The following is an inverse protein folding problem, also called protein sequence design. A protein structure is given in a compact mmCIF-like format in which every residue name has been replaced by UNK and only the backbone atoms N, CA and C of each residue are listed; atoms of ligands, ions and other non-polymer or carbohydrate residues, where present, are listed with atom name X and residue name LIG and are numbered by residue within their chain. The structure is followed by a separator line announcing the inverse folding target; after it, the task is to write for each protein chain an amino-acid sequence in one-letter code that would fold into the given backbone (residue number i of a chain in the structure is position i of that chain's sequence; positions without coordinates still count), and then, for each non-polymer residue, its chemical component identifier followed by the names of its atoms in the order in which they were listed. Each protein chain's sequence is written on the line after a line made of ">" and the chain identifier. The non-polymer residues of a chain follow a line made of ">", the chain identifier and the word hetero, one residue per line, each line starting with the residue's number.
data_IF_766002275597
#
_entry.id   IF_766002275597
#
_cell.length_a   1.000
_cell.length_b   1.000
_cell.length_c   1.000
_cell.angle_alpha   90.00
_cell.angle_beta   90.00
_cell.angle_gamma   90.00
#
_symmetry.space_group_name_H-M   'P 1'
#
loop_
_entity.id
_entity.type
_entity.pdbx_description
1 polymer ?
#
# COMPACT_ATOMS: atom_id res chain seq x y z
N UNK A 1 12.81 -9.49 -13.82
CA UNK A 1 10.92 -10.18 -14.20
C UNK A 1 11.89 -10.92 -15.53
N UNK A 2 10.53 -11.88 -15.37
CA UNK A 2 10.29 -12.65 -16.81
C UNK A 2 9.56 -12.05 -17.50
N UNK A 3 9.54 -11.44 -18.80
CA UNK A 3 8.73 -11.27 -19.73
C UNK A 3 7.90 -11.80 -20.65
N UNK A 4 6.82 -12.92 -20.10
CA UNK A 4 5.94 -13.69 -20.37
C UNK A 4 5.17 -13.01 -21.56
N UNK A 5 4.90 -13.78 -22.49
CA UNK A 5 3.90 -13.21 -23.76
C UNK A 5 2.82 -13.80 -23.23
N UNK A 6 1.79 -13.38 -23.39
CA UNK A 6 0.45 -14.16 -22.90
C UNK A 6 -0.44 -14.53 -24.06
N UNK A 7 -0.91 -16.18 -23.69
CA UNK A 7 -1.46 -17.02 -24.77
C UNK A 7 -2.64 -16.96 -24.52
N UNK A 8 -3.82 -16.18 -25.92
CA UNK A 8 -5.05 -15.50 -25.73
C UNK A 8 -5.67 -16.35 -26.85
N UNK A 9 -6.54 -17.87 -26.01
CA UNK A 9 -7.70 -18.60 -27.37
C UNK A 9 -8.93 -18.48 -26.77
N UNK A 10 -9.85 -18.85 -27.97
CA UNK A 10 -11.26 -19.19 -27.68
C UNK A 10 -11.32 -20.78 -27.42
N UNK A 11 -12.14 -21.24 -26.72
CA UNK A 11 -12.29 -22.76 -26.65
C UNK A 11 -13.68 -22.84 -25.77
N UNK A 12 -14.05 -24.14 -26.19
CA UNK A 12 -15.59 -24.54 -25.33
C UNK A 12 -15.32 -24.08 -23.87
N UNK A 13 -16.28 -23.92 -23.25
CA UNK A 13 -16.29 -24.09 -21.76
C UNK A 13 -16.11 -25.38 -20.99
N UNK A 14 -16.21 -26.16 -21.32
CA UNK A 14 -16.17 -27.83 -21.12
C UNK A 14 -14.34 -28.06 -21.15
N UNK A 15 -13.88 -27.99 -22.96
CA UNK A 15 -12.75 -27.78 -22.55
C UNK A 15 -11.73 -27.34 -21.55
N UNK A 16 -12.33 -25.95 -22.09
CA UNK A 16 -11.58 -25.00 -20.64
C UNK A 16 -11.43 -24.90 -19.45
N UNK A 17 -12.62 -25.88 -18.94
CA UNK A 17 -12.20 -26.37 -17.55
C UNK A 17 -12.04 -27.56 -17.26
N UNK A 18 -11.66 -28.52 -18.67
CA UNK A 18 -11.35 -29.54 -18.16
C UNK A 18 -9.29 -29.28 -18.64
N UNK A 19 -8.72 -28.24 -18.95
CA UNK A 19 -7.51 -28.04 -18.91
C UNK A 19 -7.52 -27.25 -17.55
N UNK A 20 -8.38 -26.71 -16.68
CA UNK A 20 -7.94 -26.50 -15.37
C UNK A 20 -7.80 -24.75 -15.23
N UNK A 21 -8.54 -24.32 -16.06
CA UNK A 21 -8.83 -22.86 -16.30
C UNK A 21 -9.57 -22.22 -15.45
N UNK A 22 -9.06 -21.30 -14.27
CA UNK A 22 -10.23 -20.79 -13.64
C UNK A 22 -11.02 -19.99 -14.05
N UNK A 23 -12.50 -20.27 -13.33
CA UNK A 23 -13.50 -19.19 -13.63
C UNK A 23 -13.91 -18.48 -12.49
N UNK A 24 -14.24 -17.25 -12.54
CA UNK A 24 -14.59 -16.09 -11.78
C UNK A 24 -16.02 -16.78 -11.06
N UNK A 25 -16.26 -16.77 -9.97
CA UNK A 25 -17.52 -17.24 -8.93
C UNK A 25 -18.42 -16.13 -9.44
N UNK A 26 -19.41 -16.90 -9.78
CA UNK A 26 -20.95 -15.80 -9.99
C UNK A 26 -20.90 -15.70 -11.27
N UNK A 27 -20.22 -15.92 -12.07
CA UNK A 27 -20.25 -15.24 -13.33
C UNK A 27 -21.26 -16.58 -14.70
N UNK A 28 -22.12 -16.35 -15.83
CA UNK A 28 -22.73 -17.36 -16.19
C UNK A 28 -21.80 -17.26 -17.61
N UNK A 29 -21.04 -18.25 -17.88
CA UNK A 29 -20.39 -18.31 -18.81
C UNK A 29 -21.20 -19.47 -20.22
N UNK A 30 -20.71 -18.69 -21.73
CA UNK A 30 -21.52 -19.03 -22.74
C UNK A 30 -21.10 -20.82 -23.97
N UNK A 31 -21.37 -21.34 -24.54
CA UNK A 31 -20.91 -22.44 -25.01
C UNK A 31 -19.65 -22.36 -25.65
N UNK A 32 -18.63 -20.93 -25.65
CA UNK A 32 -17.31 -20.16 -25.94
C UNK A 32 -16.67 -19.33 -25.35
N UNK A 33 -15.71 -19.77 -24.49
CA UNK A 33 -14.99 -19.00 -23.55
C UNK A 33 -13.57 -18.15 -23.89
N UNK A 34 -13.64 -16.97 -23.47
CA UNK A 34 -12.16 -16.64 -24.01
C UNK A 34 -10.76 -17.03 -22.86
N UNK A 35 -9.83 -18.06 -23.39
CA UNK A 35 -9.09 -18.20 -22.33
C UNK A 35 -7.97 -17.60 -22.48
N UNK A 36 -7.41 -17.00 -21.33
CA UNK A 36 -6.11 -16.56 -21.19
C UNK A 36 -4.84 -16.83 -20.37
N UNK A 37 -3.46 -17.20 -20.99
CA UNK A 37 -2.68 -18.06 -20.46
C UNK A 37 -1.38 -17.21 -20.16
N UNK A 38 -0.91 -17.03 -18.53
CA UNK A 38 -0.06 -16.16 -18.72
C UNK A 38 1.08 -16.91 -17.90
N UNK A 39 2.08 -17.66 -19.04
CA UNK A 39 2.81 -18.65 -18.66
C UNK A 39 2.41 -20.12 -17.97
N UNK A 40 3.19 -20.72 -16.57
CA UNK A 40 2.38 -22.13 -16.31
C UNK A 40 1.70 -21.85 -15.34
N UNK A 41 1.45 -20.42 -14.88
CA UNK A 41 1.07 -20.11 -13.15
C UNK A 41 -0.63 -19.60 -13.22
N UNK A 42 -0.76 -19.05 -14.24
CA UNK A 42 -2.59 -18.54 -14.60
C UNK A 42 -2.93 -18.98 -15.97
N UNK A 43 -4.11 -19.70 -15.65
CA UNK A 43 -4.98 -20.10 -16.30
C UNK A 43 -6.47 -19.81 -16.01
N UNK A 44 -7.02 -18.27 -16.66
CA UNK A 44 -8.14 -18.17 -16.44
C UNK A 44 -9.42 -17.93 -17.26
N UNK A 45 -10.40 -17.76 -17.62
CA UNK A 45 -11.68 -17.29 -18.43
C UNK A 45 -11.84 -15.88 -18.29
N UNK A 46 -11.19 -15.13 -19.27
CA UNK A 46 -11.37 -13.74 -19.01
C UNK A 46 -11.95 -12.70 -20.02
N UNK A 47 -12.44 -12.01 -20.42
CA UNK A 47 -13.39 -10.78 -21.76
C UNK A 47 -13.01 -9.80 -21.91
N UNK A 48 -11.86 -9.17 -20.64
CA UNK A 48 -11.30 -8.24 -20.63
C UNK A 48 -9.86 -7.86 -21.70
N UNK A 49 -9.53 -6.55 -21.89
CA UNK A 49 -7.95 -6.58 -22.64
C UNK A 49 -7.24 -6.59 -21.40
N UNK A 50 -6.24 -7.16 -22.25
CA UNK A 50 -4.89 -7.89 -21.66
C UNK A 50 -3.58 -6.98 -22.46
N UNK A 51 -2.36 -6.76 -21.94
CA UNK A 51 -1.18 -6.50 -22.60
C UNK A 51 -1.12 -7.68 -23.54
N UNK A 52 0.25 -7.41 -24.22
CA UNK A 52 0.87 -8.74 -25.31
C UNK A 52 1.29 -9.73 -24.55
N UNK A 53 2.43 -8.64 -23.08
CA UNK A 53 3.30 -9.35 -22.38
C UNK A 53 3.65 -8.68 -20.84
N UNK A 54 3.99 -9.37 -19.94
CA UNK A 54 3.92 -9.29 -18.48
C UNK A 54 4.36 -8.03 -18.28
N UNK A 55 5.44 -7.76 -19.18
CA UNK A 55 6.68 -6.47 -18.73
C UNK A 55 5.91 -5.17 -19.64
N UNK A 56 4.68 -5.36 -20.08
CA UNK A 56 3.90 -4.31 -20.66
C UNK A 56 3.60 -3.42 -19.13
N UNK A 57 3.23 -4.54 -18.51
CA UNK A 57 2.17 -3.74 -16.79
C UNK A 57 3.29 -3.22 -16.60
N UNK A 58 4.99 -2.62 -16.43
CA UNK A 58 5.59 -2.07 -15.74
C UNK A 58 5.71 -2.28 -14.12
N UNK A 59 6.16 -1.46 -13.81
CA UNK A 59 5.84 -1.25 -12.20
C UNK A 59 4.75 -1.96 -11.59
N UNK A 60 4.79 -2.79 -10.34
CA UNK A 60 3.77 -3.40 -9.74
C UNK A 60 3.87 -2.40 -8.16
N UNK A 61 3.15 -2.46 -7.63
CA UNK A 61 2.87 -1.80 -6.25
C UNK A 61 1.41 -1.95 -5.78
N UNK A 62 1.95 -3.11 -4.48
CA UNK A 62 0.80 -3.05 -3.33
C UNK A 62 0.96 -1.80 -2.40
N UNK A 63 -0.23 -0.93 -2.27
CA UNK A 63 -1.21 -0.09 -1.73
C UNK A 63 -1.54 -0.06 -0.56
N UNK A 64 -2.61 -1.82 -0.06
CA UNK A 64 -2.91 -1.90 0.43
C UNK A 64 -3.35 -3.12 1.09
N UNK A 65 -3.34 -3.69 1.94
CA UNK A 65 -3.80 -4.34 2.48
C UNK A 65 -4.50 -5.12 3.73
N UNK A 66 -5.88 -5.94 3.56
CA UNK A 66 -6.86 -6.09 4.53
C UNK A 66 -7.28 -7.30 4.78
N UNK A 67 -7.56 -7.70 5.95
CA UNK A 67 -8.19 -9.11 5.81
C UNK A 67 -9.41 -9.08 6.26
N UNK A 68 -10.41 -9.51 5.53
CA UNK A 68 -11.41 -9.55 5.45
C UNK A 68 -12.76 -10.85 6.13
N UNK A 69 -11.82 -11.87 5.85
CA UNK A 69 -12.64 -12.98 6.70
C UNK A 69 -11.23 -14.17 7.00
N UNK A 70 -11.26 -15.05 7.89
CA UNK A 70 -10.50 -16.24 7.99
C UNK A 70 -10.05 -16.63 6.64
N UNK A 71 -8.45 -16.67 6.90
CA UNK A 71 -8.26 -16.99 5.33
C UNK A 71 -8.39 -16.22 4.08
N UNK A 72 -9.05 -15.12 3.63
CA UNK A 72 -9.78 -14.37 3.10
C UNK A 72 -8.38 -12.35 3.30
N UNK A 73 -7.80 -12.54 2.20
CA UNK A 73 -7.33 -10.83 2.42
C UNK A 73 -7.44 -10.37 0.84
N UNK A 74 -7.59 -8.66 0.95
CA UNK A 74 -7.78 -7.76 -0.23
C UNK A 74 -6.61 -7.13 -0.50
N UNK A 75 -6.06 -7.13 -1.99
CA UNK A 75 -4.81 -6.61 -1.64
C UNK A 75 -5.50 -5.39 -2.61
N UNK A 76 -5.01 -4.48 -2.04
CA UNK A 76 -5.26 -3.09 -3.81
C UNK A 76 -3.44 -2.98 -4.39
N UNK A 77 -3.85 -3.26 -5.32
CA UNK A 77 -1.91 -2.57 -5.74
C UNK A 77 -2.54 -1.65 -7.35
N UNK A 78 -1.48 -1.07 -7.22
CA UNK A 78 -1.72 -0.23 -9.13
C UNK A 78 -0.09 -0.60 -9.46
N UNK A 79 -0.57 -0.40 -10.81
CA UNK A 79 0.76 -0.82 -11.56
C UNK A 79 0.92 0.31 -12.79
N UNK A 80 2.18 0.36 -13.47
CA UNK A 80 2.65 0.93 -14.75
C UNK A 80 3.17 2.02 -13.92
N UNK A 81 2.97 3.45 -14.89
CA UNK A 81 2.89 4.68 -14.37
C UNK A 81 2.34 5.32 -13.31
N UNK A 82 1.29 4.84 -13.32
CA UNK A 82 0.86 5.57 -11.57
C UNK A 82 1.71 4.77 -10.59
N UNK A 83 2.11 3.61 -10.78
CA UNK A 83 2.95 3.03 -9.51
C UNK A 83 4.45 4.11 -9.55
N UNK A 84 5.14 4.18 -10.55
CA UNK A 84 6.11 5.09 -10.46
C UNK A 84 5.53 6.26 -9.90
N UNK A 85 4.71 7.36 -10.16
CA UNK A 85 4.18 8.53 -9.63
C UNK A 85 4.23 8.55 -8.29
N UNK A 86 3.81 7.25 -7.80
CA UNK A 86 3.39 7.14 -6.33
C UNK A 86 4.96 7.00 -5.21
N UNK A 87 5.48 6.24 -6.27
CA UNK A 87 7.11 5.77 -5.50
C UNK A 87 7.55 7.26 -5.58
N UNK A 88 7.87 8.05 -6.71
CA UNK A 88 8.60 9.39 -6.61
C UNK A 88 7.49 10.11 -5.51
N UNK A 89 6.57 10.38 -5.68
CA UNK A 89 5.80 11.20 -4.35
C UNK A 89 6.34 10.77 -2.77
N UNK A 90 5.87 9.37 -2.75
CA UNK A 90 6.73 8.62 -0.93
C UNK A 90 8.56 9.32 -1.22
N UNK A 91 9.13 9.26 -2.33
CA UNK A 91 10.66 9.77 -2.20
C UNK A 91 10.64 11.15 -1.79
N UNK A 92 9.99 11.82 -2.04
CA UNK A 92 10.05 13.48 -2.61
C UNK A 92 9.26 13.91 -1.06
N UNK A 93 8.36 12.80 -0.38
CA UNK A 93 8.00 13.06 1.13
C UNK A 93 9.05 12.82 1.98
N UNK A 94 9.45 11.71 2.27
CA UNK A 94 11.05 11.63 2.65
C UNK A 94 12.29 12.51 2.57
N UNK A 95 12.32 12.85 1.61
CA UNK A 95 13.39 14.07 0.95
C UNK A 95 13.14 15.03 2.38
N UNK A 96 12.00 15.52 2.15
CA UNK A 96 11.84 16.78 2.63
C UNK A 96 11.57 16.37 4.02
N UNK A 97 11.18 15.26 4.78
CA UNK A 97 11.55 15.06 5.92
C UNK A 97 12.59 14.68 6.47
N UNK A 98 13.82 13.84 5.83
CA UNK A 98 15.27 14.17 5.93
C UNK A 98 15.89 15.49 6.67
N UNK A 99 15.27 16.61 5.46
CA UNK A 99 15.80 18.06 5.99
C UNK A 99 15.43 18.38 7.07
N UNK A 100 13.97 18.59 7.00
CA UNK A 100 13.15 19.01 8.23
C UNK A 100 13.76 18.60 9.51
N UNK A 101 14.14 17.06 9.44
CA UNK A 101 14.37 16.80 10.32
C UNK A 101 16.24 16.53 10.80
N UNK A 102 17.27 17.19 9.70
CA UNK A 102 18.14 16.73 9.79
C UNK A 102 19.09 15.00 9.59
N UNK A 103 18.29 14.40 9.56
CA UNK A 103 18.93 12.71 10.07
C UNK A 103 18.39 11.80 8.91
N UNK A 104 19.31 11.11 8.40
CA UNK A 104 18.63 10.38 7.23
C UNK A 104 17.80 9.12 7.48
N UNK A 105 17.31 8.62 6.41
CA UNK A 105 15.87 8.29 6.65
C UNK A 105 15.86 6.88 7.80
N UNK A 106 16.97 5.84 8.08
CA UNK A 106 17.56 4.74 8.78
C UNK A 106 17.45 5.34 10.29
N UNK A 107 17.21 7.09 10.51
CA UNK A 107 16.99 7.05 12.03
C UNK A 107 15.87 8.33 12.34
N UNK A 108 15.19 8.25 11.46
CA UNK A 108 14.03 9.11 11.68
C UNK A 108 13.00 8.71 12.23
N UNK A 109 12.67 7.35 12.83
CA UNK A 109 12.14 7.02 13.36
C UNK A 109 12.40 7.18 15.05
N UNK A 110 13.92 6.97 15.35
CA UNK A 110 14.51 7.13 16.54
C UNK A 110 14.16 8.75 16.74
N UNK A 111 14.80 9.93 15.56
CA UNK A 111 14.24 11.30 15.83
C UNK A 111 13.15 11.77 16.19
N UNK A 112 11.99 11.61 15.55
CA UNK A 112 11.15 10.96 15.40
C UNK A 112 10.35 10.92 17.05
N UNK A 113 11.09 9.84 17.83
CA UNK A 113 10.33 9.43 19.12
C UNK A 113 10.96 10.12 20.39
N UNK A 114 12.21 10.48 19.98
CA UNK A 114 13.08 11.94 20.98
C UNK A 114 12.42 13.27 20.93
N UNK A 115 11.85 13.74 19.82
CA UNK A 115 10.84 14.67 19.67
C UNK A 115 9.75 14.91 20.43
N UNK A 116 9.08 13.40 20.15
CA UNK A 116 7.36 13.23 20.66
C UNK A 116 7.96 13.11 21.83
N UNK A 117 9.00 12.52 22.88
CA UNK A 117 9.29 12.96 24.37
C UNK A 117 9.36 14.06 24.79
N UNK A 118 10.56 15.17 23.98
CA UNK A 118 10.97 16.32 24.48
C UNK A 118 9.89 17.24 24.83
N UNK A 119 8.45 17.15 23.92
CA UNK A 119 7.04 17.42 23.41
C UNK A 119 6.55 17.41 24.39
N UNK A 120 6.54 16.04 25.14
CA UNK A 120 5.77 15.39 26.43
C UNK A 120 6.13 16.50 28.05
N UNK A 121 7.67 16.25 27.89
CA UNK A 121 8.45 16.83 28.98
C UNK A 121 8.05 18.26 29.26
N UNK A 122 8.24 19.33 28.19
CA UNK A 122 7.93 20.44 28.12
C UNK A 122 6.63 20.84 28.18
N UNK A 123 5.47 19.68 27.59
CA UNK A 123 4.28 20.35 28.58
C UNK A 123 4.09 19.98 29.68
N UNK A 124 4.83 19.37 30.60
CA UNK A 124 4.56 18.87 32.23
C UNK A 124 5.53 19.91 32.58
N UNK A 125 6.73 20.52 31.94
CA UNK A 125 7.50 21.45 32.63
C UNK A 125 6.69 22.88 32.69
N UNK A 126 5.88 23.43 31.37
CA UNK A 126 5.22 24.42 31.74
C UNK A 126 3.89 24.02 32.37
N UNK A 127 3.04 22.94 32.34
CA UNK A 127 2.21 22.82 34.01
C UNK A 127 2.84 23.37 35.35
N UNK A 128 3.87 22.47 34.81
CA UNK A 128 4.27 22.99 36.77
C UNK A 128 4.82 24.44 36.90
N UNK A 129 4.93 24.94 35.41
CA UNK A 129 5.21 26.48 35.87
C UNK A 129 4.11 27.11 36.26
N UNK A 130 3.12 26.91 35.39
CA UNK A 130 2.03 27.74 35.78
C UNK A 130 1.51 27.35 37.20
N UNK A 131 1.94 26.70 37.75
CA UNK A 131 1.33 25.99 39.08
C UNK A 131 1.59 26.55 39.90
N UNK A 132 3.09 26.82 39.37
CA UNK A 132 4.17 27.47 40.92
C UNK A 132 3.86 28.94 40.60
N UNK A 133 3.37 29.62 39.64
CA UNK A 133 3.23 30.82 39.50
C UNK A 133 2.12 31.27 40.09
N UNK A 134 0.70 30.26 40.18
CA UNK A 134 -0.87 30.48 40.39
C UNK A 134 -0.44 30.71 41.94
N UNK A 135 0.73 29.63 42.81
CA UNK A 135 0.71 29.54 44.17
C UNK A 135 1.46 31.02 44.68
N UNK A 136 2.58 31.45 43.90
CA UNK A 136 3.44 32.30 43.89
C UNK A 136 2.40 34.00 44.14
N UNK A 137 1.25 34.34 43.19
CA UNK A 137 0.55 34.98 43.24
C UNK A 137 -0.45 34.82 44.51
N UNK A 138 -1.06 33.79 44.97
CA UNK A 138 -2.02 33.61 45.78
C UNK A 138 -1.05 34.15 47.11
N UNK A 139 0.15 33.43 47.59
CA UNK A 139 0.68 34.17 48.70
C UNK A 139 1.05 35.34 48.90
N UNK A 140 1.36 36.43 47.47
CA UNK A 140 1.67 37.76 47.67
C UNK A 140 0.16 38.33 47.59
N UNK A 141 -0.88 38.18 47.02
CA UNK A 141 -2.07 38.38 47.45
C UNK A 141 -2.66 38.56 48.60
N UNK A 142 -2.27 37.96 49.74
CA UNK A 142 -2.72 37.44 51.15
C UNK A 142 -1.61 38.45 52.11
N UNK A 143 -0.69 38.69 51.58
CA UNK A 143 0.06 40.03 52.16
C UNK A 143 -0.45 41.51 52.38
#
# INVERSE_FOLDING_TARGET
>A
MLNTKLDVTIKSFDDAKAAGAEALFGEKYGDEVRVVRVGDYSLELCGGTHVKQTGDIGSFKITEEASLASGVRRIVAITGQKAVEEMQSNATVLSTLQQLLNTPPSGMAERISILLQEKKDLGKKLKQKKIQSSSEIDLLSDS
#
